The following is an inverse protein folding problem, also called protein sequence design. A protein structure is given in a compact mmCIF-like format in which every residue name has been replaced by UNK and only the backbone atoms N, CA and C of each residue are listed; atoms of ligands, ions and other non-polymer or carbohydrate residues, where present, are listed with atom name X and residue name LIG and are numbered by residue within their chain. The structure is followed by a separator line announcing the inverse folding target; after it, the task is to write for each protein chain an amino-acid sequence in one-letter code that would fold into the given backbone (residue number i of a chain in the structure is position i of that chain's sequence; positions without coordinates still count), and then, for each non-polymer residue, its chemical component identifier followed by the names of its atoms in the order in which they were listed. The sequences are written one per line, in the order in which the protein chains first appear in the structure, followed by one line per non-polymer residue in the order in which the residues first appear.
data_IF_516517058678
#
_entry.id   IF_516517058678
#
_cell.length_a   1.000
_cell.length_b   1.000
_cell.length_c   1.000
_cell.angle_alpha   90.00
_cell.angle_beta   90.00
_cell.angle_gamma   90.00
#
_symmetry.space_group_name_H-M   'P 1'
#
loop_
_entity.id
_entity.type
_entity.pdbx_description
1 polymer ?
#
# COMPACT_ATOMS: atom_id res chain seq x y z
N UNK A 1 -37.91 13.50 -14.78
CA UNK A 1 -36.46 13.57 -14.65
C UNK A 1 -36.58 14.37 -13.56
N UNK A 2 -36.63 13.29 -12.57
CA UNK A 2 -36.81 14.32 -10.95
C UNK A 2 -35.73 13.79 -10.03
N UNK A 3 -34.53 14.37 -10.05
CA UNK A 3 -33.59 14.43 -9.39
C UNK A 3 -33.05 14.41 -7.47
N UNK A 4 -34.45 15.01 -7.38
CA UNK A 4 -34.92 15.60 -6.08
C UNK A 4 -34.81 14.65 -4.66
N UNK A 5 -35.39 13.54 -5.11
CA UNK A 5 -36.08 12.32 -4.03
C UNK A 5 -34.78 11.19 -3.81
N UNK A 6 -33.68 11.63 -3.63
CA UNK A 6 -32.73 10.58 -3.43
C UNK A 6 -32.90 10.84 -1.92
N UNK A 7 -33.87 10.21 -1.41
CA UNK A 7 -33.82 9.89 0.10
C UNK A 7 -32.57 8.93 0.31
N UNK A 8 -31.46 9.64 1.15
CA UNK A 8 -30.98 9.28 1.54
C UNK A 8 -31.32 7.50 1.93
N UNK A 9 -30.36 6.20 1.81
CA UNK A 9 -30.49 5.30 2.10
C UNK A 9 -30.95 4.96 3.60
N UNK A 10 -32.31 4.33 3.33
CA UNK A 10 -32.60 3.59 4.72
C UNK A 10 -31.24 3.24 5.66
N UNK A 11 -32.07 3.97 6.79
CA UNK A 11 -31.03 3.34 8.04
C UNK A 11 -30.58 1.72 8.14
N UNK A 12 -31.18 1.16 7.48
CA UNK A 12 -31.17 -0.33 7.60
C UNK A 12 -29.75 -0.77 6.22
N UNK A 13 -29.69 -0.11 5.49
CA UNK A 13 -28.77 -0.15 4.29
C UNK A 13 -27.72 0.60 4.72
N UNK A 14 -27.87 1.83 5.52
CA UNK A 14 -26.53 2.11 6.02
C UNK A 14 -25.87 1.67 6.79
N UNK A 15 -26.68 0.40 6.94
CA UNK A 15 -25.76 -0.53 8.44
C UNK A 15 -25.46 -1.72 8.03
N UNK A 16 -25.37 -2.13 6.97
CA UNK A 16 -24.43 -3.00 6.52
C UNK A 16 -23.44 -2.68 6.29
N UNK A 17 -23.14 -1.68 5.18
CA UNK A 17 -22.35 -1.07 4.70
C UNK A 17 -20.37 -0.89 5.54
N UNK A 18 -20.91 -0.07 6.91
CA UNK A 18 -20.28 0.08 7.33
C UNK A 18 -19.42 -1.04 8.46
N UNK A 19 -18.18 -0.99 8.38
CA UNK A 19 -17.05 -2.32 9.02
C UNK A 19 -17.95 -2.41 10.29
N UNK A 20 -18.89 -1.87 10.77
CA UNK A 20 -19.59 -2.06 12.19
C UNK A 20 -20.55 -3.02 12.31
N UNK A 21 -21.09 -3.65 11.19
CA UNK A 21 -22.47 -4.00 11.31
C UNK A 21 -22.64 -5.65 10.60
N UNK A 22 -21.56 -5.77 9.97
CA UNK A 22 -21.67 -7.67 9.87
C UNK A 22 -21.96 -8.82 11.20
N UNK A 23 -22.75 -7.84 11.85
CA UNK A 23 -23.12 -8.45 13.13
C UNK A 23 -24.82 -7.73 13.66
N UNK A 24 -25.53 -8.05 12.95
CA UNK A 24 -27.41 -7.16 13.16
C UNK A 24 -27.74 -8.45 13.54
N UNK A 25 -27.76 -8.84 15.02
CA UNK A 25 -28.40 -8.26 15.39
C UNK A 25 -27.83 -8.34 17.03
N UNK A 26 -27.28 -6.88 17.02
CA UNK A 26 -26.87 -6.54 17.85
C UNK A 26 -27.25 -5.17 18.89
N UNK A 27 -27.94 -4.40 17.88
CA UNK A 27 -28.70 -3.74 18.64
C UNK A 27 -29.88 -3.63 19.62
N UNK A 28 -29.93 -5.36 19.64
CA UNK A 28 -31.14 -5.40 20.65
C UNK A 28 -30.75 -6.09 21.61
N UNK A 29 -29.68 -6.95 21.72
CA UNK A 29 -29.04 -7.58 22.80
C UNK A 29 -28.38 -7.15 24.16
N UNK A 30 -28.82 -7.45 25.38
CA UNK A 30 -28.66 -6.33 26.65
C UNK A 30 -26.75 -6.74 26.81
N UNK A 31 -26.59 -6.04 27.35
CA UNK A 31 -24.54 -5.97 27.69
C UNK A 31 -24.26 -7.09 28.37
N UNK A 32 -25.01 -7.88 28.98
CA UNK A 32 -25.03 -9.15 29.44
C UNK A 32 -24.82 -10.51 28.93
N UNK A 33 -24.80 -10.44 27.73
CA UNK A 33 -24.20 -11.62 26.60
C UNK A 33 -22.92 -11.16 26.44
N UNK A 34 -22.21 -12.11 26.92
CA UNK A 34 -20.80 -11.99 26.36
C UNK A 34 -20.97 -12.53 24.69
N UNK A 35 -19.97 -11.52 24.09
CA UNK A 35 -19.75 -11.44 22.72
C UNK A 35 -18.72 -12.09 22.06
N UNK A 36 -18.76 -13.83 21.46
CA UNK A 36 -18.06 -14.31 21.28
C UNK A 36 -16.85 -14.05 20.34
N UNK A 37 -17.47 -12.33 19.68
CA UNK A 37 -15.65 -12.02 18.90
C UNK A 37 -15.36 -11.12 19.53
N UNK A 38 -15.38 -10.42 20.98
CA UNK A 38 -14.59 -9.76 21.50
C UNK A 38 -12.86 -10.31 21.63
N UNK A 39 -12.84 -10.92 21.59
CA UNK A 39 -11.15 -11.35 22.10
C UNK A 39 -10.72 -11.31 20.62
N UNK A 40 -11.37 -11.34 19.25
CA UNK A 40 -10.87 -11.46 18.16
C UNK A 40 -10.51 -9.33 17.76
N UNK A 41 -11.64 -8.72 18.22
CA UNK A 41 -11.32 -7.37 18.19
C UNK A 41 -9.97 -7.13 19.26
N UNK A 42 -9.93 -7.23 20.13
CA UNK A 42 -8.74 -6.83 20.78
C UNK A 42 -7.23 -7.56 19.99
N UNK A 43 -7.43 -8.69 19.69
CA UNK A 43 -6.23 -9.12 18.96
C UNK A 43 -6.25 -8.07 17.65
N UNK A 44 -7.10 -7.95 17.10
CA UNK A 44 -7.32 -6.50 15.86
C UNK A 44 -6.29 -5.67 16.34
N UNK A 45 -7.21 -5.20 17.53
CA UNK A 45 -6.38 -3.46 18.12
C UNK A 45 -4.78 -3.95 18.14
N UNK A 46 -4.34 -5.26 18.92
CA UNK A 46 -2.87 -5.62 18.87
C UNK A 46 -2.12 -5.37 17.49
N UNK A 47 -2.23 -5.96 16.57
CA UNK A 47 -1.90 -5.84 14.80
C UNK A 47 -1.91 -4.05 14.78
N UNK A 48 -3.00 -3.83 15.04
CA UNK A 48 -3.01 -2.19 14.50
C UNK A 48 -2.04 -1.80 15.34
N UNK A 49 -1.63 -1.99 16.48
CA UNK A 49 -0.21 -0.90 17.25
C UNK A 49 1.18 -1.43 16.87
N UNK A 50 1.03 -2.96 16.46
CA UNK A 50 2.06 -3.01 15.88
C UNK A 50 2.54 -2.12 14.70
N UNK A 51 1.27 -2.24 13.67
CA UNK A 51 1.24 -1.85 12.58
C UNK A 51 2.19 -0.63 12.34
N UNK A 52 1.41 0.43 13.21
CA UNK A 52 1.06 1.86 13.81
C UNK A 52 2.76 2.36 13.94
N UNK A 53 3.32 1.19 14.57
CA UNK A 53 5.00 1.14 14.98
C UNK A 53 5.64 1.14 14.27
N UNK A 54 5.21 0.26 13.17
CA UNK A 54 6.05 -0.34 11.83
C UNK A 54 5.86 0.68 10.95
N UNK A 55 5.09 1.29 10.43
CA UNK A 55 4.79 2.58 9.57
C UNK A 55 5.88 3.70 10.00
N UNK A 56 5.49 4.13 11.26
CA UNK A 56 6.34 5.65 12.07
C UNK A 56 7.66 4.96 11.58
N UNK A 57 8.10 3.72 12.17
CA UNK A 57 9.44 3.48 11.54
C UNK A 57 10.11 3.82 9.93
N UNK A 58 9.10 3.12 9.43
CA UNK A 58 9.24 3.17 7.50
C UNK A 58 9.17 4.46 7.20
N UNK A 59 8.36 5.33 7.05
CA UNK A 59 7.97 6.64 6.71
C UNK A 59 9.71 7.15 7.71
N UNK A 60 10.32 7.11 8.71
CA UNK A 60 11.56 8.20 8.96
C UNK A 60 13.06 7.06 7.94
N UNK A 61 11.99 5.56 7.53
CA UNK A 61 13.83 4.81 6.75
C UNK A 61 13.21 5.55 5.67
N UNK A 62 12.29 6.36 4.78
CA UNK A 62 11.91 6.30 3.42
C UNK A 62 12.64 7.89 3.27
N UNK A 63 12.75 8.56 4.68
CA UNK A 63 12.95 10.06 4.65
C UNK A 63 14.66 9.77 4.32
N UNK A 64 14.92 8.98 4.48
CA UNK A 64 16.45 8.77 4.93
C UNK A 64 16.63 8.37 3.65
N UNK A 65 16.51 6.96 3.25
CA UNK A 65 17.23 6.08 2.55
C UNK A 65 16.76 6.82 1.25
N UNK A 66 17.95 7.11 0.39
CA UNK A 66 17.68 8.09 -1.36
C UNK A 66 17.99 7.01 -2.19
N UNK A 67 17.24 5.47 -2.29
CA UNK A 67 17.21 4.10 -2.98
C UNK A 67 17.21 4.27 -4.07
N UNK A 68 15.50 4.93 -4.33
CA UNK A 68 14.85 4.69 -5.47
C UNK A 68 14.60 6.07 -5.92
N UNK A 69 14.54 6.33 -7.22
CA UNK A 69 14.43 7.69 -7.90
C UNK A 69 13.13 8.22 -6.86
N UNK A 70 13.33 9.92 -6.57
CA UNK A 70 11.70 10.23 -6.21
C UNK A 70 10.81 10.04 -6.46
N UNK A 71 10.75 10.07 -7.39
CA UNK A 71 9.24 9.74 -8.34
C UNK A 71 8.68 8.54 -7.68
N UNK A 72 9.35 7.07 -7.72
CA UNK A 72 8.91 5.99 -7.06
C UNK A 72 8.56 6.17 -6.02
N UNK A 73 9.75 6.72 -4.64
CA UNK A 73 9.25 7.11 -3.41
C UNK A 73 8.25 8.16 -3.01
N UNK A 74 8.14 8.88 -3.95
CA UNK A 74 6.56 9.18 -3.41
C UNK A 74 5.59 8.54 -3.22
N UNK A 75 5.75 7.74 -4.53
CA UNK A 75 4.15 6.68 -4.77
C UNK A 75 4.27 5.77 -3.16
N UNK A 76 5.41 4.99 -3.23
CA UNK A 76 5.41 4.37 -2.04
C UNK A 76 5.27 5.26 -0.76
N UNK A 77 5.97 6.76 -0.56
CA UNK A 77 5.51 7.72 0.62
C UNK A 77 3.59 7.92 0.81
N UNK A 78 3.24 7.99 -0.25
CA UNK A 78 1.49 7.77 -0.59
C UNK A 78 1.58 6.38 0.18
N UNK A 79 1.39 5.75 0.01
CA UNK A 79 1.25 4.31 0.26
C UNK A 79 1.22 4.51 1.87
N UNK A 80 2.22 4.65 1.86
CA UNK A 80 2.04 4.94 3.72
C UNK A 80 1.26 6.12 4.40
N UNK A 81 1.06 6.66 3.57
CA UNK A 81 0.48 7.45 4.36
C UNK A 81 -0.98 7.81 4.61
N UNK A 82 -1.45 6.25 3.25
CA UNK A 82 -2.89 5.80 3.07
C UNK A 82 -3.02 4.93 4.10
N UNK A 83 -2.16 4.40 4.70
CA UNK A 83 -2.00 3.24 5.96
C UNK A 83 -2.01 3.87 6.99
N UNK A 84 -1.29 5.27 7.06
CA UNK A 84 -2.07 6.00 8.34
C UNK A 84 -3.56 6.06 8.66
N UNK A 85 -4.06 6.36 7.16
CA UNK A 85 -5.70 7.04 7.23
C UNK A 85 -6.46 5.50 7.70
N UNK A 86 -6.02 3.99 7.12
CA UNK A 86 -6.45 3.11 6.93
C UNK A 86 -6.23 2.70 8.49
N UNK A 87 -5.49 2.75 9.06
CA UNK A 87 -4.95 2.70 10.70
C UNK A 87 -6.03 3.49 11.48
N UNK A 88 -6.42 4.99 11.45
CA UNK A 88 -7.09 5.72 11.81
C UNK A 88 -8.68 5.45 12.06
N UNK A 89 -8.86 5.07 10.99
CA UNK A 89 -10.21 4.56 10.29
C UNK A 89 -10.50 3.45 11.07
N UNK A 90 -10.07 2.58 10.99
CA UNK A 90 -9.92 1.33 11.71
C UNK A 90 -10.13 1.07 13.18
N UNK A 91 -9.11 2.00 14.06
CA UNK A 91 -9.10 2.12 15.43
C UNK A 91 -10.79 2.52 15.46
N UNK A 92 -10.97 3.83 15.12
CA UNK A 92 -12.41 4.16 15.13
C UNK A 92 -13.37 3.61 15.33
N UNK A 93 -13.41 2.63 14.18
CA UNK A 93 -14.80 1.55 13.75
C UNK A 93 -14.44 0.38 15.04
N UNK A 94 -13.18 -0.28 15.89
CA UNK A 94 -12.77 -1.37 16.78
C UNK A 94 -13.81 -0.84 18.32
N UNK A 95 -13.88 0.79 18.40
CA UNK A 95 -14.40 1.35 19.38
C UNK A 95 -15.61 1.26 19.15
N UNK A 96 -16.26 1.71 18.53
CA UNK A 96 -17.81 1.62 17.97
C UNK A 96 -18.00 0.22 18.14
N UNK A 97 -17.22 -0.92 18.11
CA UNK A 97 -17.89 -2.40 17.80
C UNK A 97 -17.58 -2.88 19.29
N UNK A 98 -16.78 -2.31 19.86
CA UNK A 98 -16.28 -2.46 21.58
C UNK A 98 -17.64 -1.98 22.62
N UNK A 99 -18.41 -1.04 21.69
CA UNK A 99 -19.48 -0.33 22.34
C UNK A 99 -18.50 0.78 23.65
N UNK A 100 -17.52 0.78 23.52
CA UNK A 100 -16.58 2.20 23.80
C UNK A 100 -17.78 3.16 23.67
N UNK A 101 -17.29 3.58 22.24
CA UNK A 101 -18.52 4.61 21.84
C UNK A 101 -20.13 3.85 21.71
N UNK A 102 -21.04 4.53 21.87
CA UNK A 102 -22.15 4.34 22.09
C UNK A 102 -22.61 5.25 21.14
N UNK A 103 -23.72 4.25 20.10
CA UNK A 103 -24.28 5.19 18.56
C UNK A 103 -25.84 5.57 19.08
N UNK A 104 -25.84 6.74 19.02
CA UNK A 104 -26.76 7.51 19.14
C UNK A 104 -28.32 7.57 18.58
N UNK A 105 -27.66 6.91 17.38
CA UNK A 105 -29.38 7.19 16.22
C UNK A 105 -28.90 8.85 15.48
N UNK A 106 -28.41 10.01 16.25
CA UNK A 106 -28.32 11.07 15.42
C UNK A 106 -27.64 11.24 14.54
N UNK A 107 -27.11 11.67 13.86
CA UNK A 107 -26.61 11.72 12.02
C UNK A 107 -25.38 12.93 12.96
N UNK A 108 -25.79 13.66 13.68
CA UNK A 108 -24.52 14.61 14.47
C UNK A 108 -23.37 14.04 15.19
N UNK A 109 -23.61 12.91 16.31
CA UNK A 109 -22.82 12.21 17.03
C UNK A 109 -22.48 11.05 16.29
N UNK A 110 -23.19 10.16 15.00
CA UNK A 110 -22.86 9.51 14.76
C UNK A 110 -21.59 9.56 13.40
N UNK A 111 -21.33 10.93 12.80
CA UNK A 111 -20.42 11.47 11.76
C UNK A 111 -18.93 10.74 12.27
N UNK A 112 -18.67 10.73 13.04
CA UNK A 112 -17.21 10.04 13.60
C UNK A 112 -17.15 8.63 12.73
N UNK A 113 -18.47 7.51 12.98
CA UNK A 113 -18.43 6.12 12.46
C UNK A 113 -18.97 6.35 10.55
N UNK A 114 -19.18 7.12 10.42
CA UNK A 114 -19.57 7.33 8.78
C UNK A 114 -18.23 7.87 8.17
N UNK A 115 -17.40 8.84 8.75
CA UNK A 115 -15.91 9.00 8.58
C UNK A 115 -14.86 7.98 8.54
N UNK A 116 -14.89 7.33 9.71
CA UNK A 116 -13.95 6.02 9.91
C UNK A 116 -14.22 4.62 8.89
N UNK A 117 -15.59 4.80 8.29
CA UNK A 117 -15.87 3.91 7.20
C UNK A 117 -15.56 4.48 6.13
N UNK A 118 -15.57 5.44 5.71
CA UNK A 118 -15.28 5.98 4.73
C UNK A 118 -13.45 5.93 4.20
N UNK A 119 -13.03 6.83 5.39
CA UNK A 119 -11.53 6.57 6.03
C UNK A 119 -10.82 5.47 4.89
N UNK A 120 -11.68 3.58 5.80
CA UNK A 120 -11.04 2.92 6.11
C UNK A 120 -11.49 2.06 4.56
N UNK A 121 -12.23 2.48 4.06
CA UNK A 121 -13.03 1.37 2.56
C UNK A 121 -11.99 2.98 1.89
N UNK A 122 -11.60 4.12 1.02
CA UNK A 122 -10.98 4.54 0.48
C UNK A 122 -9.36 3.97 0.52
N UNK A 123 -9.21 3.65 2.00
CA UNK A 123 -7.98 3.63 2.35
C UNK A 123 -7.69 1.82 1.96
N UNK A 124 -8.12 0.99 1.64
CA UNK A 124 -8.30 -0.41 0.89
C UNK A 124 -8.42 -0.13 -0.62
N UNK A 125 -9.26 0.49 -1.08
CA UNK A 125 -9.16 0.84 -2.35
C UNK A 125 -8.02 1.58 -2.74
N UNK A 126 -7.21 2.51 -2.21
CA UNK A 126 -6.36 3.04 -2.69
C UNK A 126 -5.30 2.12 -2.68
N UNK A 127 -5.05 1.30 -1.45
CA UNK A 127 -3.84 0.82 -1.60
C UNK A 127 -4.34 -1.09 -2.61
N UNK A 128 -5.48 -1.13 -2.95
CA UNK A 128 -5.35 -1.97 -4.30
C UNK A 128 -4.80 -1.75 -5.38
N UNK A 129 -4.86 -0.30 -6.01
CA UNK A 129 -4.24 0.33 -6.77
C UNK A 129 -2.88 0.75 -6.83
N UNK A 130 -1.99 0.29 -5.63
CA UNK A 130 -0.62 1.24 -5.74
C UNK A 130 0.23 0.05 -6.79
N UNK A 131 -0.13 -1.46 -7.26
CA UNK A 131 0.47 -1.95 -7.76
C UNK A 131 0.49 -1.36 -9.14
N UNK A 132 -0.72 -0.94 -9.72
CA UNK A 132 -0.78 -0.29 -11.03
C UNK A 132 -0.57 0.90 -11.01
N UNK A 133 -0.02 1.81 -9.99
CA UNK A 133 0.43 3.13 -10.18
C UNK A 133 2.05 2.75 -9.97
N UNK A 134 3.01 1.56 -9.30
CA UNK A 134 4.18 1.79 -9.41
C UNK A 134 4.18 1.52 -11.15
N UNK A 135 3.94 0.14 -11.67
CA UNK A 135 3.96 -0.03 -12.86
C UNK A 135 3.73 1.06 -14.12
N UNK A 136 2.80 1.78 -14.05
CA UNK A 136 2.83 3.30 -15.28
C UNK A 136 4.01 4.00 -14.70
N UNK A 137 4.29 4.29 -13.48
CA UNK A 137 5.98 5.37 -13.15
C UNK A 137 6.86 4.70 -13.86
N UNK A 138 7.11 2.83 -13.80
CA UNK A 138 8.19 2.52 -14.37
C UNK A 138 8.23 2.30 -16.34
N UNK A 139 6.61 2.50 -16.34
CA UNK A 139 6.87 2.60 -17.73
C UNK A 139 6.98 3.92 -18.48
N UNK A 140 6.70 5.01 -18.17
CA UNK A 140 7.18 6.76 -18.05
C UNK A 140 8.29 6.83 -17.40
N UNK A 141 8.91 6.00 -16.78
CA UNK A 141 10.97 5.74 -16.53
C UNK A 141 11.62 4.71 -17.65
N UNK A 142 10.93 4.34 -17.81
CA UNK A 142 11.99 3.11 -19.01
C UNK A 142 11.10 4.31 -20.65
N UNK A 143 10.39 4.45 -20.89
CA UNK A 143 9.95 5.43 -21.92
C UNK A 143 10.79 6.96 -22.42
N UNK A 144 10.91 7.33 -20.82
CA UNK A 144 11.71 8.55 -20.98
C UNK A 144 13.25 8.64 -20.41
N UNK A 145 13.82 8.03 -20.56
CA UNK A 145 15.17 7.76 -19.82
C UNK A 145 16.31 8.68 -19.99
N UNK A 146 16.14 9.10 -20.63
CA UNK A 146 17.05 10.48 -20.97
C UNK A 146 16.67 11.66 -20.24
N UNK A 147 14.84 12.09 -20.77
CA UNK A 147 14.60 13.00 -20.14
C UNK A 147 14.55 12.70 -18.33
N UNK A 148 14.33 11.61 -17.80
CA UNK A 148 14.28 11.50 -16.80
C UNK A 148 14.94 11.83 -15.51
N UNK A 149 16.46 11.70 -16.42
CA UNK A 149 17.64 12.41 -15.22
C UNK A 149 17.58 13.44 -15.11
N UNK A 150 16.92 14.55 -16.57
CA UNK A 150 17.83 16.36 -16.41
C UNK A 150 16.72 16.62 -15.87
N UNK A 151 15.76 16.18 -15.55
CA UNK A 151 14.20 16.71 -15.25
C UNK A 151 14.24 16.12 -14.05
N UNK A 152 13.62 16.50 -12.74
CA UNK A 152 12.79 15.92 -11.94
C UNK A 152 11.32 15.73 -12.94
N UNK A 153 10.83 15.01 -13.56
CA UNK A 153 9.19 15.01 -13.46
C UNK A 153 8.68 14.75 -12.39
N UNK A 154 8.37 15.46 -11.90
CA UNK A 154 7.45 15.54 -10.09
C UNK A 154 6.07 15.47 -11.03
N UNK A 155 6.02 16.46 -11.64
CA UNK A 155 4.18 16.11 -12.11
C UNK A 155 3.83 14.58 -12.73
N UNK A 156 4.32 13.37 -13.33
CA UNK A 156 4.33 12.35 -13.62
C UNK A 156 3.43 11.63 -12.01
N UNK A 157 4.23 11.33 -11.00
CA UNK A 157 4.04 10.55 -9.77
C UNK A 157 3.15 11.30 -9.18
N UNK A 158 2.94 12.54 -9.26
CA UNK A 158 1.62 13.76 -8.85
C UNK A 158 0.36 13.14 -9.44
N UNK A 159 0.53 13.19 -10.63
CA UNK A 159 -0.73 13.22 -11.33
C UNK A 159 -0.97 11.51 -11.11
N UNK A 160 -0.08 10.38 -11.29
CA UNK A 160 -0.83 9.05 -10.69
C UNK A 160 -1.25 9.03 -9.51
N UNK A 161 -0.94 10.05 -8.43
CA UNK A 161 -1.40 9.70 -6.97
C UNK A 161 -2.95 10.31 -7.05
N UNK A 162 -3.27 11.39 -7.75
CA UNK A 162 -4.01 12.20 -7.99
C UNK A 162 -5.26 11.35 -8.83
N UNK A 163 -5.01 11.08 -9.72
CA UNK A 163 -6.02 9.52 -10.25
C UNK A 163 -6.26 8.53 -9.37
N UNK A 164 -5.32 8.05 -8.57
CA UNK A 164 -5.26 7.09 -7.52
C UNK A 164 -6.35 7.61 -6.70
N UNK A 165 -5.92 8.67 -6.09
CA UNK A 165 -7.15 9.27 -5.03
C UNK A 165 -7.94 9.26 -5.62
N UNK A 166 -8.53 10.06 -6.38
CA UNK A 166 -10.15 10.32 -6.66
C UNK A 166 -10.74 9.09 -7.36
N UNK A 167 -9.94 7.97 -8.03
CA UNK A 167 -10.57 6.49 -8.09
C UNK A 167 -10.68 5.99 -6.82
N UNK A 168 -10.32 5.81 -6.04
CA UNK A 168 -10.33 5.67 -4.39
C UNK A 168 -11.62 6.51 -3.90
N UNK A 169 -11.61 7.83 -3.79
CA UNK A 169 -12.93 8.13 -3.32
C UNK A 169 -13.95 8.10 -3.74
N UNK A 170 -13.98 8.04 -5.13
CA UNK A 170 -15.42 7.57 -5.94
C UNK A 170 -16.20 5.96 -5.47
N UNK A 171 -14.90 5.16 -5.47
CA UNK A 171 -15.45 4.07 -5.07
C UNK A 171 -15.68 3.52 -4.04
N UNK A 172 -14.85 4.71 -2.83
CA UNK A 172 -15.52 4.25 -1.08
C UNK A 172 -17.09 4.91 -1.48
N UNK A 173 -17.29 5.73 -2.19
CA UNK A 173 -18.37 6.69 -1.90
C UNK A 173 -19.55 5.72 -2.42
N UNK A 174 -19.35 5.45 -3.92
CA UNK A 174 -20.18 4.26 -4.18
C UNK A 174 -20.54 3.04 -3.32
N UNK A 175 -19.59 3.06 -2.93
CA UNK A 175 -20.28 1.85 -1.81
C UNK A 175 -20.83 1.76 -0.61
N UNK A 176 -19.98 2.71 0.07
CA UNK A 176 -21.06 3.83 1.52
C UNK A 176 -22.30 4.10 1.11
N UNK A 177 -22.73 4.29 -0.03
CA UNK A 177 -24.06 4.78 -0.78
C UNK A 177 -24.85 3.61 -0.80
N UNK A 178 -24.54 2.63 -0.95
CA UNK A 178 -24.88 1.33 -1.52
C UNK A 178 -25.45 1.58 -3.20
N UNK A 179 -24.65 1.59 -3.98
CA UNK A 179 -24.67 2.31 -5.59
C UNK A 179 -25.08 0.89 -5.89
N UNK A 180 -24.38 -0.07 -5.62
CA UNK A 180 -24.33 -1.70 -6.01
C UNK A 180 -25.63 -2.11 -4.65
N UNK A 181 -27.09 -2.40 -5.78
CA UNK A 181 -27.92 -2.55 -4.93
C UNK A 181 -27.86 -4.19 -3.82
N UNK A 182 -26.88 -4.94 -4.28
CA UNK A 182 -26.75 -6.08 -3.84
C UNK A 182 -25.48 -6.65 -3.51
N UNK A 183 -25.08 -7.33 -2.18
CA UNK A 183 -23.86 -7.47 -2.62
C UNK A 183 -23.17 -8.68 -2.86
N UNK A 184 -24.09 -9.12 -3.54
CA UNK A 184 -23.61 -10.57 -4.35
C UNK A 184 -23.13 -10.05 -5.76
N UNK A 185 -23.28 -8.44 -6.25
CA UNK A 185 -23.27 -8.07 -7.35
C UNK A 185 -21.37 -6.95 -7.19
N UNK A 186 -21.30 -7.19 -5.28
CA UNK A 186 -19.82 -5.96 -5.56
C UNK A 186 -19.09 -7.52 -5.67
N UNK A 187 -19.25 -8.64 -5.20
CA UNK A 187 -18.38 -10.01 -4.65
C UNK A 187 -18.59 -10.62 -6.13
N UNK A 188 -19.23 -10.36 -7.03
CA UNK A 188 -19.27 -10.99 -8.70
C UNK A 188 -18.42 -9.94 -9.39
N UNK A 189 -18.74 -8.72 -9.44
CA UNK A 189 -18.01 -7.90 -9.92
C UNK A 189 -16.92 -7.26 -9.16
N UNK A 190 -16.70 -5.93 -8.21
CA UNK A 190 -15.73 -5.42 -7.65
C UNK A 190 -14.95 -6.27 -7.01
N UNK A 191 -14.99 -7.56 -6.55
CA UNK A 191 -13.92 -7.82 -6.13
C UNK A 191 -12.92 -9.09 -7.04
N UNK A 192 -13.49 -9.11 -8.12
CA UNK A 192 -12.78 -9.94 -8.99
C UNK A 192 -12.02 -8.51 -9.85
N UNK A 193 -12.44 -7.91 -10.42
CA UNK A 193 -12.01 -6.58 -10.91
C UNK A 193 -10.61 -6.02 -10.37
N UNK A 194 -10.64 -6.27 -9.28
CA UNK A 194 -10.30 -5.12 -8.38
C UNK A 194 -8.93 -6.40 -8.31
N UNK A 195 -8.78 -8.00 -8.11
CA UNK A 195 -7.86 -9.12 -8.62
C UNK A 195 -7.41 -9.12 -10.17
N UNK A 196 -7.76 -8.58 -10.61
CA UNK A 196 -7.89 -8.47 -12.41
C UNK A 196 -6.64 -7.31 -12.61
N UNK A 197 -6.68 -6.68 -11.92
CA UNK A 197 -6.14 -5.41 -12.25
C UNK A 197 -5.10 -5.28 -11.69
N UNK A 198 -4.77 -6.18 -10.10
CA UNK A 198 -3.48 -6.50 -9.60
C UNK A 198 -2.66 -7.20 -10.44
N UNK A 199 -3.29 -8.61 -11.07
CA UNK A 199 -2.35 -9.13 -11.96
C UNK A 199 -2.15 -8.72 -13.56
N UNK A 200 -2.40 -7.86 -13.93
CA UNK A 200 -2.44 -6.99 -15.34
C UNK A 200 -1.23 -6.45 -14.98
N UNK A 201 -1.59 -5.88 -13.77
CA UNK A 201 -0.50 -4.83 -13.46
C UNK A 201 1.15 -5.61 -13.58
N UNK A 202 1.21 -7.00 -12.50
CA UNK A 202 2.59 -7.56 -12.23
C UNK A 202 3.05 -8.32 -13.62
N UNK A 203 1.85 -8.89 -14.51
CA UNK A 203 1.92 -8.62 -16.12
C UNK A 203 2.78 -8.08 -16.44
N UNK A 204 2.28 -6.91 -16.56
CA UNK A 204 3.16 -5.35 -17.19
C UNK A 204 4.33 -5.29 -17.12
N UNK A 205 4.71 -5.42 -15.72
CA UNK A 205 5.81 -5.57 -14.77
C UNK A 205 6.82 -6.60 -15.52
N UNK A 206 6.13 -7.83 -15.52
CA UNK A 206 7.12 -9.07 -16.35
C UNK A 206 7.79 -8.18 -17.25
N UNK A 207 6.47 -7.68 -18.17
CA UNK A 207 6.61 -7.23 -19.82
C UNK A 207 7.56 -6.57 -19.83
N UNK A 208 7.91 -5.36 -18.97
CA UNK A 208 8.49 -4.42 -19.32
C UNK A 208 10.02 -4.65 -18.29
N UNK A 209 10.43 -5.84 -17.65
CA UNK A 209 11.47 -6.28 -17.14
C UNK A 209 11.78 -7.22 -18.40
N UNK A 210 11.55 -7.55 -19.36
CA UNK A 210 11.77 -8.35 -20.50
C UNK A 210 12.00 -7.52 -21.39
N UNK A 211 11.59 -6.23 -21.51
CA UNK A 211 12.05 -5.50 -22.85
C UNK A 211 13.36 -4.63 -22.24
N UNK A 212 12.96 -4.13 -20.85
CA UNK A 212 14.35 -3.27 -20.62
C UNK A 212 15.93 -4.43 -20.57
N UNK A 213 15.80 -5.75 -20.17
CA UNK A 213 16.81 -7.14 -20.27
C UNK A 213 17.40 -6.73 -21.93
N UNK A 214 16.12 -7.10 -22.86
CA UNK A 214 16.23 -6.85 -24.09
C UNK A 214 17.00 -6.16 -25.04
N UNK A 215 16.66 -4.74 -24.67
CA UNK A 215 16.93 -3.46 -24.49
C UNK A 215 18.93 -3.32 -24.28
N UNK A 216 19.35 -3.39 -22.85
CA UNK A 216 20.61 -3.84 -22.48
C UNK A 216 21.21 -4.67 -23.42
N UNK A 217 20.53 -6.15 -23.65
CA UNK A 217 21.12 -6.56 -24.85
C UNK A 217 21.46 -6.21 -26.21
N UNK A 218 20.64 -5.98 -26.56
CA UNK A 218 20.93 -4.86 -27.83
C UNK A 218 21.94 -3.44 -27.94
N UNK A 219 21.87 -2.90 -27.26
CA UNK A 219 22.89 -1.95 -26.21
C UNK A 219 24.14 -2.61 -26.47
N UNK A 220 24.44 -3.84 -26.19
CA UNK A 220 25.85 -4.57 -25.99
C UNK A 220 26.56 -5.21 -26.78
N UNK A 221 25.39 -5.70 -28.23
CA UNK A 221 25.74 -5.90 -29.44
C UNK A 221 26.33 -5.39 -29.81
N UNK A 222 25.43 -3.70 -30.32
CA UNK A 222 25.66 -2.83 -31.31
C UNK A 222 26.84 -2.04 -30.54
N UNK A 223 27.25 -1.96 -29.42
CA UNK A 223 28.70 -1.51 -28.52
C UNK A 223 29.98 -2.53 -29.73
N UNK A 224 30.02 -3.62 -29.91
CA UNK A 224 31.36 -3.66 -30.52
C UNK A 224 32.02 -3.24 -31.60
N UNK A 225 30.76 -2.67 -32.74
CA UNK A 225 31.20 -1.85 -33.77
C UNK A 225 31.23 -0.25 -33.52
N UNK A 226 31.40 0.41 -32.42
CA UNK A 226 30.78 1.77 -32.40
C UNK A 226 31.97 1.96 -31.20
N UNK A 227 32.26 3.40 -31.56
CA UNK A 227 33.34 4.04 -30.67
C UNK A 227 32.57 4.73 -29.15
N UNK A 228 33.11 4.20 -27.95
CA UNK A 228 32.41 4.69 -26.74
C UNK A 228 32.15 6.00 -27.30
N UNK A 229 30.88 6.24 -26.73
CA UNK A 229 30.38 8.06 -27.01
C UNK A 229 29.63 7.94 -25.43
N UNK A 230 29.85 9.26 -24.73
CA UNK A 230 29.36 9.43 -23.11
C UNK A 230 27.62 9.01 -23.23
N UNK A 231 27.17 9.42 -24.03
CA UNK A 231 25.74 8.85 -24.17
C UNK A 231 25.19 7.22 -24.51
N UNK A 232 26.34 6.97 -24.55
CA UNK A 232 26.04 5.02 -24.65
C UNK A 232 25.86 4.92 -23.38
N UNK A 233 27.36 5.17 -22.53
CA UNK A 233 27.41 4.95 -20.91
C UNK A 233 26.24 5.15 -20.33
N UNK A 234 25.96 6.27 -20.30
CA UNK A 234 24.95 6.71 -19.39
C UNK A 234 23.58 5.71 -19.83
N UNK A 235 23.16 5.63 -20.45
CA UNK A 235 21.82 4.89 -21.17
C UNK A 235 22.08 3.73 -20.59
N UNK A 236 23.85 2.65 -20.76
CA UNK A 236 23.35 1.60 -20.49
C UNK A 236 23.03 1.87 -18.78
N UNK A 237 24.02 2.74 -17.83
CA UNK A 237 23.91 2.57 -16.31
C UNK A 237 22.49 2.77 -16.40
N UNK A 238 21.79 3.59 -16.66
CA UNK A 238 20.29 3.55 -16.25
C UNK A 238 19.40 2.76 -16.36
N UNK A 239 19.99 1.96 -17.72
CA UNK A 239 18.51 0.52 -17.85
C UNK A 239 18.94 -0.42 -17.17
N UNK A 240 20.29 -0.55 -16.86
CA UNK A 240 20.71 -1.30 -15.94
C UNK A 240 19.99 -1.45 -14.02
N UNK A 241 20.61 -0.01 -13.47
CA UNK A 241 19.57 0.66 -12.61
C UNK A 241 18.25 -0.06 -12.73
N UNK A 242 17.07 0.12 -14.00
CA UNK A 242 15.90 0.19 -13.98
C UNK A 242 15.64 -1.51 -13.82
N UNK A 243 16.36 -2.57 -14.13
CA UNK A 243 16.26 -3.63 -14.62
C UNK A 243 16.53 -3.95 -12.55
N UNK A 244 17.59 -3.83 -12.45
CA UNK A 244 17.41 -3.66 -10.63
C UNK A 244 16.65 -3.70 -9.65
N UNK A 245 16.01 -2.39 -9.98
CA UNK A 245 14.74 -2.25 -9.70
C UNK A 245 13.69 -2.57 -9.64
N UNK A 246 13.28 -3.06 -11.30
CA UNK A 246 12.10 -3.79 -11.58
C UNK A 246 12.59 -5.36 -10.87
N UNK A 247 13.51 -5.74 -11.12
CA UNK A 247 13.56 -7.21 -10.20
C UNK A 247 13.50 -6.78 -8.74
N UNK A 248 13.93 -6.07 -7.92
CA UNK A 248 13.27 -5.73 -6.74
C UNK A 248 11.26 -6.06 -6.37
N UNK A 249 11.12 -4.82 -7.39
CA UNK A 249 9.35 -4.83 -7.59
C UNK A 249 8.87 -5.85 -7.82
N UNK A 250 10.02 -6.39 -8.49
CA UNK A 250 8.88 -8.10 -8.90
C UNK A 250 8.55 -8.76 -7.67
N UNK A 251 9.13 -8.57 -7.22
CA UNK A 251 8.96 -9.42 -5.72
C UNK A 251 8.23 -8.82 -4.75
N UNK A 252 8.38 -7.49 -4.57
CA UNK A 252 6.96 -6.53 -3.42
C UNK A 252 5.41 -7.08 -4.41
N UNK A 253 5.80 -6.67 -5.50
CA UNK A 253 4.48 -6.76 -6.17
C UNK A 253 3.67 -8.41 -6.57
N UNK A 254 4.64 -9.04 -5.99
CA UNK A 254 4.00 -10.72 -5.86
C UNK A 254 3.38 -10.80 -4.52
N UNK A 255 4.11 -10.14 -3.48
CA UNK A 255 3.42 -9.94 -2.45
C UNK A 255 1.62 -9.11 -2.37
N UNK A 256 2.61 -8.36 -3.23
CA UNK A 256 0.84 -7.16 -3.26
C UNK A 256 -0.25 -8.06 -4.07
N UNK A 257 0.11 -8.90 -5.20
CA UNK A 257 -1.03 -9.52 -5.99
C UNK A 257 -1.80 -10.35 -5.10
N UNK A 258 -0.98 -11.76 -4.16
CA UNK A 258 -0.91 -12.06 -3.47
C UNK A 258 -2.38 -11.48 -2.20
N UNK A 259 -1.46 -10.73 -1.71
CA UNK A 259 -2.30 -10.45 -0.59
C UNK A 259 -3.71 -9.73 -0.64
N UNK A 260 -4.23 -8.91 -2.34
CA UNK A 260 -5.10 -8.33 -3.30
C UNK A 260 -5.81 -9.45 -2.94
N UNK A 261 -5.42 -10.81 -3.80
CA UNK A 261 -6.43 -11.53 -4.25
C UNK A 261 -6.71 -12.59 -2.58
N UNK A 262 -6.26 -12.33 -1.70
CA UNK A 262 -6.60 -13.46 -0.83
C UNK A 262 -7.77 -12.09 0.14
N UNK A 263 -7.82 -10.80 0.24
CA UNK A 263 -8.83 -9.94 0.71
C UNK A 263 -9.71 -9.73 -0.07
N UNK A 264 -9.46 -9.46 -1.37
CA UNK A 264 -10.95 -10.55 -2.22
C UNK A 264 -11.36 -11.21 -2.35
N UNK A 265 -10.98 -12.64 -1.94
CA UNK A 265 -11.39 -13.96 -1.89
C UNK A 265 -12.17 -14.15 -0.26
N UNK A 266 -11.51 -13.58 0.28
CA UNK A 266 -12.32 -13.61 1.95
C UNK A 266 -13.14 -12.88 1.68
N UNK A 267 -12.91 -11.65 1.24
CA UNK A 267 -14.25 -10.82 1.07
C UNK A 267 -15.75 -11.04 0.40
N UNK A 268 -15.20 -11.98 -0.54
CA UNK A 268 -16.16 -13.01 -1.49
C UNK A 268 -16.97 -13.55 -0.47
N UNK A 269 -16.37 -14.40 0.05
CA UNK A 269 -17.02 -15.53 0.80
C UNK A 269 -17.69 -15.02 1.99
N UNK A 270 -16.87 -13.51 2.76
CA UNK A 270 -17.84 -12.77 3.38
C UNK A 270 -19.22 -12.20 3.02
N UNK A 271 -19.29 -11.71 2.03
CA UNK A 271 -20.38 -11.20 1.49
C UNK A 271 -21.61 -12.01 0.99
N UNK A 272 -20.92 -13.44 0.15
CA UNK A 272 -21.51 -14.55 0.24
C UNK A 272 -22.73 -14.69 1.72
N UNK A 273 -21.91 -14.97 2.32
CA UNK A 273 -22.69 -15.65 3.77
C UNK A 273 -22.95 -14.25 4.70
N UNK A 274 -23.35 -13.15 3.89
CA UNK A 274 -24.09 -11.98 4.56
C UNK A 274 -25.57 -12.15 5.46
N UNK A 275 -26.23 -13.18 4.97
CA UNK A 275 -27.55 -13.50 5.31
C UNK A 275 -27.47 -14.69 6.11
N UNK A 276 -26.78 -15.47 6.56
CA UNK A 276 -26.26 -16.09 7.36
C UNK A 276 -25.55 -15.29 8.93
N UNK A 277 -26.94 -15.67 9.79
CA UNK A 277 -26.51 -15.04 10.86
C UNK A 277 -25.73 -15.96 12.06
N UNK A 278 -25.01 -16.98 11.54
CA UNK A 278 -24.24 -18.28 12.44
C UNK A 278 -22.71 -17.63 12.64
N UNK A 279 -22.40 -18.41 13.57
CA UNK A 279 -20.77 -18.13 14.17
C UNK A 279 -19.78 -17.94 13.25
N UNK A 280 -19.81 -18.84 12.32
CA UNK A 280 -19.42 -18.54 11.19
C UNK A 280 -18.67 -17.75 10.06
N UNK A 281 -20.12 -16.79 9.93
CA UNK A 281 -19.98 -15.89 9.07
C UNK A 281 -19.64 -14.64 10.17
N UNK A 282 -19.75 -14.66 11.04
CA UNK A 282 -19.00 -13.43 12.18
C UNK A 282 -18.12 -13.29 12.40
N UNK A 283 -17.06 -14.84 12.17
CA UNK A 283 -15.56 -14.57 12.17
C UNK A 283 -14.97 -14.88 10.60
N UNK A 284 -16.14 -14.94 9.95
CA UNK A 284 -15.68 -14.79 8.46
C UNK A 284 -15.34 -12.79 8.37
N UNK A 285 -16.54 -12.32 8.62
CA UNK A 285 -16.21 -11.06 8.27
C UNK A 285 -15.28 -10.30 9.46
N UNK A 286 -15.08 -11.08 10.48
CA UNK A 286 -14.24 -10.36 11.55
C UNK A 286 -12.46 -10.73 10.77
N UNK A 287 -12.12 -11.60 10.69
CA UNK A 287 -11.20 -12.23 9.17
C UNK A 287 -11.16 -11.43 8.26
N UNK A 288 -12.04 -11.13 7.29
CA UNK A 288 -11.93 -10.08 6.15
C UNK A 288 -11.46 -8.77 6.77
N UNK A 289 -12.22 -8.22 7.78
CA UNK A 289 -11.39 -6.67 8.45
C UNK A 289 -10.26 -7.25 8.69
N UNK A 290 -9.80 -7.78 8.84
CA UNK A 290 -7.79 -8.94 9.64
C UNK A 290 -7.29 -8.36 8.23
N UNK A 291 -7.74 -8.61 7.65
CA UNK A 291 -6.90 -9.19 5.90
C UNK A 291 -6.15 -8.04 5.67
N UNK A 292 -6.57 -6.69 5.35
CA UNK A 292 -5.84 -5.81 4.71
C UNK A 292 -4.53 -5.46 6.04
N UNK A 293 -4.51 -5.46 7.53
CA UNK A 293 -3.70 -5.52 8.60
C UNK A 293 -2.75 -6.73 8.14
N UNK A 294 -3.35 -7.79 8.33
CA UNK A 294 -2.06 -8.75 7.84
C UNK A 294 -1.45 -8.58 6.36
N UNK A 295 -2.01 -8.10 5.50
CA UNK A 295 -1.54 -7.97 3.98
C UNK A 295 -0.37 -7.07 4.62
N UNK A 296 -0.84 -6.26 5.18
CA UNK A 296 0.08 -4.58 5.14
C UNK A 296 1.48 -4.84 6.08
N UNK A 297 1.07 -5.83 7.13
CA UNK A 297 2.27 -6.19 8.16
C UNK A 297 3.15 -7.01 7.01
N UNK A 298 2.43 -7.51 6.37
CA UNK A 298 3.28 -8.94 5.55
C UNK A 298 4.37 -8.14 4.18
N UNK A 299 3.91 -7.06 4.03
CA UNK A 299 4.35 -6.30 2.98
C UNK A 299 5.39 -5.40 3.72
N UNK A 300 5.04 -4.91 4.61
CA UNK A 300 6.23 -3.76 5.01
C UNK A 300 7.84 -5.44 5.67
N UNK A 301 7.17 -6.22 6.24
CA UNK A 301 8.86 -7.30 6.66
C UNK A 301 8.76 -7.83 4.73
N UNK A 302 8.37 -7.98 4.04
CA UNK A 302 8.78 -8.04 2.63
C UNK A 302 9.45 -6.60 2.44
N UNK A 303 9.48 -5.70 2.49
CA UNK A 303 10.13 -4.63 2.16
C UNK A 303 11.61 -4.41 2.80
N UNK A 304 11.38 -4.37 4.61
CA UNK A 304 12.67 -4.43 5.03
C UNK A 304 13.47 -6.19 5.00
N UNK A 305 13.23 -7.45 4.71
CA UNK A 305 13.86 -8.27 3.83
C UNK A 305 14.42 -7.77 2.52
N UNK A 306 13.67 -7.28 2.20
CA UNK A 306 14.12 -7.28 0.48
C UNK A 306 15.45 -6.38 -0.01
N UNK A 307 14.77 -4.90 0.98
CA UNK A 307 15.44 -3.70 0.71
C UNK A 307 16.83 -3.84 1.66
N UNK A 308 17.66 -4.28 1.82
CA UNK A 308 19.16 -4.51 2.80
C UNK A 308 19.66 -3.05 3.63
N UNK A 309 19.66 -2.24 2.21
CA UNK A 309 19.79 -0.59 3.28
C UNK A 309 18.56 -0.27 4.12
N UNK A 310 17.34 -0.15 3.49
CA UNK A 310 16.26 0.15 5.03
C UNK A 310 15.98 -1.26 5.54
N UNK A 311 16.71 -2.13 5.61
CA UNK A 311 16.50 -2.91 7.01
C UNK A 311 17.51 -2.57 8.15
N UNK A 312 18.87 -2.08 7.63
CA UNK A 312 19.89 -1.69 8.02
C UNK A 312 19.45 -0.21 8.44
N UNK A 313 19.15 0.31 8.11
CA UNK A 313 18.11 1.85 8.53
C UNK A 313 17.04 1.63 9.58
N UNK A 314 16.24 0.40 9.47
CA UNK A 314 15.38 0.56 10.72
C UNK A 314 15.97 -0.61 11.73
N UNK A 315 16.82 -1.51 11.47
CA UNK A 315 17.27 -2.03 12.61
C UNK A 315 18.04 -1.19 13.47
N UNK A 316 18.55 -0.15 12.82
CA UNK A 316 19.41 1.29 12.96
C UNK A 316 18.58 2.09 14.01
N UNK A 317 17.49 2.01 13.50
CA UNK A 317 16.39 3.18 14.31
C UNK A 317 16.17 2.39 15.81
N UNK A 318 15.31 1.28 15.17
CA UNK A 318 15.05 0.19 16.07
C UNK A 318 16.23 -0.11 17.59
N UNK A 319 17.76 -0.18 17.65
CA UNK A 319 19.03 -0.18 17.87
C UNK A 319 18.64 1.29 18.97
N UNK A 320 18.47 1.89 18.33
CA UNK A 320 18.56 3.36 18.83
C UNK A 320 17.60 4.00 19.96
N UNK A 321 16.32 3.14 19.46
CA UNK A 321 14.69 3.47 20.74
C UNK A 321 15.07 2.35 21.57
N UNK A 322 15.58 1.36 21.60
CA UNK A 322 16.29 0.58 22.00
C UNK A 322 17.17 0.94 23.25
N UNK A 323 18.41 0.89 22.57
CA UNK A 323 19.90 1.04 23.31
C UNK A 323 19.45 2.51 23.60
N UNK A 324 18.68 3.36 24.43
CA UNK A 324 18.73 4.93 24.83
C UNK A 324 19.93 5.07 25.38
N UNK A 325 21.33 5.93 25.06
CA UNK A 325 21.38 6.77 25.78
C UNK A 325 23.24 6.52 25.41
N UNK A 326 24.41 5.28 24.47
CA UNK A 326 25.46 5.15 24.20
C UNK A 326 26.23 5.54 22.92
N UNK A 327 25.68 5.88 22.13
CA UNK A 327 26.50 5.68 20.63
C UNK A 327 26.02 7.33 19.86
N UNK A 328 25.80 7.97 20.84
CA UNK A 328 25.56 9.50 20.10
C UNK A 328 26.57 10.65 19.56
N UNK A 329 28.11 10.56 20.55
CA UNK A 329 29.02 11.23 20.37
C UNK A 329 30.28 10.76 19.13
N UNK A 330 30.14 9.23 19.05
CA UNK A 330 31.22 9.01 17.65
C UNK A 330 31.36 9.00 16.29
N UNK A 331 29.79 8.79 16.01
CA UNK A 331 29.50 8.48 14.78
C UNK A 331 29.15 9.78 13.60
N UNK A 332 29.20 10.83 14.61
CA UNK A 332 28.39 11.95 13.69
C UNK A 332 29.54 12.91 12.71
N UNK A 333 31.01 12.31 13.05
CA UNK A 333 32.20 12.75 12.80
C UNK A 333 32.82 11.74 11.44
N UNK A 334 32.20 10.70 11.69
CA UNK A 334 32.81 9.51 10.76
C UNK A 334 31.71 8.79 9.46
N UNK A 335 30.59 9.28 9.46
CA UNK A 335 29.22 9.21 8.20
C UNK A 335 29.25 10.41 7.28
N UNK A 336 29.97 11.93 7.84
CA UNK A 336 29.69 12.70 6.91
C UNK A 336 31.25 12.79 5.94
N UNK A 337 31.79 12.14 6.17
CA UNK A 337 33.41 11.89 6.00
C UNK A 337 33.50 11.12 4.68
N UNK A 338 32.96 9.68 5.58
CA UNK A 338 32.26 8.63 4.58
C UNK A 338 31.58 8.52 3.49
N UNK A 339 30.46 8.77 3.47
CA UNK A 339 29.90 9.13 2.19
C UNK A 339 30.00 9.64 1.45
N UNK A 340 30.27 10.76 1.35
CA UNK A 340 30.95 11.76 0.10
C UNK A 340 32.37 10.85 -0.56
N UNK A 341 33.34 10.50 0.36
CA UNK A 341 34.51 9.26 -0.33
C UNK A 341 34.16 8.37 -1.13
N UNK A 342 33.23 7.81 0.01
CA UNK A 342 32.53 6.24 -1.10
C UNK A 342 31.63 6.71 -1.90
N UNK A 343 30.96 7.68 -1.96
CA UNK A 343 30.14 7.87 -3.14
C UNK A 343 31.09 7.85 -4.12
N UNK A 344 31.97 8.88 -4.41
CA UNK A 344 32.99 9.11 -5.51
C UNK A 344 34.19 8.14 -5.69
N UNK A 345 34.36 7.36 -4.53
CA UNK A 345 35.55 6.25 -4.81
C UNK A 345 34.48 5.10 -5.29
N UNK A 346 33.32 4.32 -4.87
CA UNK A 346 32.28 3.57 -5.63
C UNK A 346 32.55 3.85 -7.15
N UNK A 347 31.57 5.24 -7.54
CA UNK A 347 31.67 5.47 -9.00
C UNK A 347 33.07 5.27 -9.87
N UNK A 348 34.07 5.61 -9.09
CA UNK A 348 35.19 5.27 -9.81
C UNK A 348 35.65 3.76 -9.52
N UNK A 349 35.54 3.05 -8.74
CA UNK A 349 35.83 1.83 -9.04
C UNK A 349 34.91 0.89 -9.75
N UNK A 350 33.86 1.29 -9.50
CA UNK A 350 32.45 0.98 -10.39
C UNK A 350 32.97 1.31 -12.40
N UNK A 351 33.92 2.20 -12.83
CA UNK A 351 34.53 2.64 -13.46
C UNK A 351 35.95 1.74 -13.89
N UNK A 352 36.30 1.84 -12.68
CA UNK A 352 37.94 1.30 -13.08
C UNK A 352 37.56 -0.41 -12.93
N UNK A 353 36.39 -1.28 -12.81
CA UNK A 353 36.26 -2.47 -12.87
C UNK A 353 35.58 -2.94 -14.11
N UNK A 354 35.13 -1.93 -15.05
CA UNK A 354 34.94 -2.36 -16.13
C UNK A 354 35.38 -1.45 -17.44
N UNK A 355 37.06 -1.14 -17.20
CA UNK A 355 38.14 -0.96 -17.62
C UNK A 355 39.00 -2.27 -18.17
N UNK A 356 39.16 -3.29 -17.62
CA UNK A 356 39.57 -4.67 -18.17
C UNK A 356 38.46 -5.47 -18.48
#
# INVERSE_FOLDING_TARGET
MNFYNQTLPNRETLIIWIPVFGDCPYAEKPRTSYDTSEPVKIFELFLISVLSIALSFMLLVIRRSRRFHRNLEMIFANMFINFGLFVTGRTILIFYQLRIVLISGNMATDYPLILASFLWLHSVFNLSMFPLSVVIERIFAAKYIEEYEQRSLICIPLTIILIKFTLSLVSAYMVLMNFFYDFVIIAALALPAVTIFAGSAFIMLLILLRWNRLQLKTLMRTDTNREFTGHYLSRRFQITENIEVLVLLKKLMLVSCIGTAFIASVGGVAMCCTNESGLFARYLFSFFNMSPIIYQESYLLTIILLVGSWRDDFLYLLQKIVMCSAVRRQRKVFVDQVSHREQQGLYFEMYARNWK
#
